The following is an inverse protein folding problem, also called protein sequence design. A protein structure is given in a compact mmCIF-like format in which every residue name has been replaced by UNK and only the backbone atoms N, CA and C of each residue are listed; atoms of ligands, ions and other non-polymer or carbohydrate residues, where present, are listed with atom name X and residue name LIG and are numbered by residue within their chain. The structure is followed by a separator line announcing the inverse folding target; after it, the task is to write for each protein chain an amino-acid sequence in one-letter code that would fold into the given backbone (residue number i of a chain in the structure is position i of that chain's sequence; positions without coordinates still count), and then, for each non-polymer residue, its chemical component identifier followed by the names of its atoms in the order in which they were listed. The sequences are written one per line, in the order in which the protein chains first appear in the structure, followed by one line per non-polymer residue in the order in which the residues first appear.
data_IF_345421317057
#
_entry.id   IF_345421317057
#
_cell.length_a   1.000
_cell.length_b   1.000
_cell.length_c   1.000
_cell.angle_alpha   90.00
_cell.angle_beta   90.00
_cell.angle_gamma   90.00
#
_symmetry.space_group_name_H-M   'P 1'
#
loop_
_entity.id
_entity.type
_entity.pdbx_description
1 polymer ?
#
# COMPACT_ATOMS: atom_id res chain seq x y z
N UNK A 1 61.27 -3.70 -21.56
CA UNK A 1 60.24 -4.03 -20.89
C UNK A 1 58.66 -2.75 -21.72
N UNK A 2 57.76 -3.57 -21.84
CA UNK A 2 56.59 -3.26 -22.61
C UNK A 2 56.16 -2.63 -21.93
N UNK A 3 56.05 -1.19 -22.23
CA UNK A 3 54.84 -0.07 -21.59
C UNK A 3 53.76 -1.17 -21.80
N UNK A 4 52.60 -1.29 -20.82
CA UNK A 4 51.37 -1.24 -20.50
C UNK A 4 50.89 -0.16 -21.15
N UNK A 5 50.30 -0.42 -22.47
CA UNK A 5 49.19 0.78 -23.50
C UNK A 5 48.84 1.06 -21.65
N UNK A 6 48.77 2.24 -21.67
CA UNK A 6 48.29 2.90 -20.65
C UNK A 6 46.57 3.52 -21.49
N UNK A 7 45.63 2.17 -20.77
CA UNK A 7 44.26 2.10 -21.30
C UNK A 7 43.35 3.44 -20.54
N UNK A 8 43.94 4.56 -21.39
CA UNK A 8 43.02 5.85 -20.33
C UNK A 8 41.57 5.63 -20.24
N UNK A 9 40.50 4.95 -21.02
CA UNK A 9 39.68 4.42 -21.05
C UNK A 9 39.20 3.42 -20.07
N UNK A 10 39.67 2.77 -19.65
CA UNK A 10 39.90 1.82 -18.64
C UNK A 10 39.83 2.19 -17.18
N UNK A 11 40.59 2.78 -16.94
CA UNK A 11 41.07 4.14 -16.42
C UNK A 11 40.38 4.93 -15.70
N UNK A 12 39.60 5.90 -16.80
CA UNK A 12 38.79 6.79 -16.48
C UNK A 12 37.72 6.15 -16.00
N UNK A 13 37.13 5.68 -16.44
CA UNK A 13 36.00 4.70 -16.01
C UNK A 13 36.31 4.11 -14.74
N UNK A 14 37.52 3.34 -14.34
CA UNK A 14 37.70 2.92 -13.15
C UNK A 14 37.58 3.86 -12.27
N UNK A 15 38.43 5.04 -12.72
CA UNK A 15 38.61 6.28 -11.14
C UNK A 15 36.95 7.31 -11.25
N UNK A 16 36.31 7.30 -12.48
CA UNK A 16 35.62 8.21 -12.34
C UNK A 16 34.20 7.07 -11.59
N UNK A 17 34.32 5.78 -11.80
CA UNK A 17 33.37 4.92 -11.17
C UNK A 17 33.80 4.96 -9.43
N UNK A 18 34.85 4.92 -9.05
CA UNK A 18 35.34 4.89 -7.70
C UNK A 18 34.74 6.79 -7.16
N UNK A 19 35.28 7.31 -7.87
CA UNK A 19 34.63 9.06 -7.68
C UNK A 19 33.24 9.07 -7.84
N UNK A 20 32.58 8.86 -8.43
CA UNK A 20 30.77 8.45 -8.36
C UNK A 20 29.91 6.89 -7.10
N UNK A 21 30.85 6.43 -6.96
CA UNK A 21 30.33 4.91 -6.42
C UNK A 21 30.89 5.94 -4.96
N UNK A 22 31.68 6.64 -4.41
CA UNK A 22 32.25 7.26 -3.29
C UNK A 22 31.32 8.67 -2.90
N UNK A 23 31.08 9.05 -3.86
CA UNK A 23 30.43 10.74 -4.09
C UNK A 23 28.93 10.23 -3.54
N UNK A 24 28.68 9.29 -3.20
CA UNK A 24 27.13 8.66 -3.14
C UNK A 24 27.09 7.60 -2.14
N UNK A 25 28.33 6.24 -2.20
CA UNK A 25 28.16 5.98 -0.65
C UNK A 25 28.65 6.43 0.16
N UNK A 26 28.90 7.77 0.39
CA UNK A 26 29.25 8.55 1.53
C UNK A 26 27.72 9.05 2.16
N UNK A 27 26.88 8.69 1.75
CA UNK A 27 25.63 8.65 2.59
C UNK A 27 25.04 7.13 2.79
N UNK A 28 25.95 6.08 2.73
CA UNK A 28 25.22 4.57 2.76
C UNK A 28 26.15 3.90 4.29
N UNK A 29 25.82 3.74 5.25
CA UNK A 29 25.76 2.83 5.90
C UNK A 29 24.70 2.96 7.10
N UNK A 30 23.03 2.62 7.03
CA UNK A 30 22.32 1.93 6.05
C UNK A 30 21.05 2.21 6.53
N UNK A 31 20.09 1.28 5.38
CA UNK A 31 19.10 0.70 5.88
C UNK A 31 18.09 -0.03 5.30
N UNK A 32 18.71 -1.42 4.66
CA UNK A 32 17.58 -2.66 4.08
C UNK A 32 16.81 -3.65 5.20
N UNK A 33 15.74 -3.80 5.51
CA UNK A 33 15.14 -4.99 5.50
C UNK A 33 13.52 -5.38 5.40
N UNK A 34 13.11 -5.64 4.13
CA UNK A 34 11.99 -6.48 4.08
C UNK A 34 10.51 -5.61 4.67
N UNK A 35 9.46 -5.77 3.72
CA UNK A 35 8.23 -5.97 3.32
C UNK A 35 7.89 -7.08 2.38
N UNK A 36 8.00 -8.09 2.18
CA UNK A 36 7.00 -9.03 1.54
C UNK A 36 5.71 -9.18 1.92
N UNK A 37 4.88 -8.80 0.94
CA UNK A 37 3.35 -9.29 1.19
C UNK A 37 2.66 -8.23 1.92
N UNK A 38 1.65 -6.85 1.12
CA UNK A 38 0.42 -7.54 0.88
C UNK A 38 0.12 -7.32 -0.36
N UNK A 39 -0.06 -7.98 -1.20
CA UNK A 39 -0.66 -8.12 -2.22
C UNK A 39 -2.38 -8.59 -1.65
N UNK A 40 -2.91 -7.65 -0.78
CA UNK A 40 -4.25 -7.97 -1.45
C UNK A 40 -4.62 -7.24 -2.75
N UNK A 41 -4.96 -8.00 -3.17
CA UNK A 41 -5.93 -7.74 -4.58
C UNK A 41 -7.05 -7.47 -4.26
N UNK A 42 -7.23 -6.19 -3.94
CA UNK A 42 -8.47 -5.45 -3.52
C UNK A 42 -8.82 -5.67 -5.57
N UNK A 43 -10.05 -6.14 -5.63
CA UNK A 43 -11.00 -5.64 -6.52
C UNK A 43 -11.39 -5.03 -6.26
N UNK A 44 -11.71 -3.55 -7.04
CA UNK A 44 -12.01 -2.09 -6.78
C UNK A 44 -12.86 -2.40 -6.31
N UNK A 45 -14.01 -2.41 -4.95
CA UNK A 45 -15.03 -1.93 -4.74
C UNK A 45 -15.16 -0.56 -4.97
N UNK A 46 -16.05 0.15 -4.93
CA UNK A 46 -16.46 1.22 -4.84
C UNK A 46 -16.05 2.07 -3.31
N UNK A 47 -14.41 2.96 -3.35
CA UNK A 47 -14.49 3.30 -2.79
C UNK A 47 -14.87 4.74 -1.74
N UNK A 48 -15.89 4.29 -0.50
CA UNK A 48 -16.29 5.37 -0.14
C UNK A 48 -15.64 6.50 -0.11
N UNK A 49 -16.15 7.76 0.42
CA UNK A 49 -15.51 9.33 0.83
C UNK A 49 -15.01 9.02 1.47
N UNK A 50 -13.62 10.05 1.89
CA UNK A 50 -12.43 9.83 3.64
C UNK A 50 -13.60 10.56 4.55
N UNK A 51 -13.07 10.01 5.49
CA UNK A 51 -13.85 10.05 6.76
C UNK A 51 -13.55 12.00 6.44
N UNK A 52 -12.19 12.32 6.85
CA UNK A 52 -12.12 13.76 6.60
C UNK A 52 -12.39 14.31 4.99
N UNK A 53 -12.39 15.28 4.87
CA UNK A 53 -12.69 16.02 3.79
C UNK A 53 -11.28 16.21 3.47
N UNK A 54 -10.65 15.87 2.16
CA UNK A 54 -9.55 16.76 1.40
C UNK A 54 -9.31 18.35 1.39
N UNK A 55 -8.37 18.48 1.84
CA UNK A 55 -8.16 20.02 2.36
C UNK A 55 -7.56 20.63 0.87
N UNK A 56 -8.76 21.50 0.67
CA UNK A 56 -8.46 22.62 -0.26
C UNK A 56 -7.83 23.78 -0.51
N UNK A 57 -7.60 24.21 0.56
CA UNK A 57 -6.74 24.87 0.99
C UNK A 57 -5.48 24.85 1.55
N UNK A 58 -3.92 25.58 1.72
CA UNK A 58 -3.02 25.45 2.29
C UNK A 58 -3.35 25.80 4.07
N UNK A 59 -4.10 26.50 4.76
CA UNK A 59 -4.35 26.11 5.53
C UNK A 59 -4.65 25.27 6.39
N UNK A 60 -6.19 24.61 5.76
CA UNK A 60 -6.88 23.31 6.14
C UNK A 60 -6.02 22.56 5.75
N UNK A 61 -5.15 21.91 4.77
CA UNK A 61 -3.96 20.95 4.92
C UNK A 61 -3.01 20.88 5.68
N UNK A 62 -2.18 22.39 6.22
CA UNK A 62 -1.56 22.23 7.81
C UNK A 62 -2.08 22.32 9.22
N UNK A 63 -3.77 22.22 8.89
CA UNK A 63 -4.16 21.99 10.30
C UNK A 63 -4.37 20.62 10.07
N UNK A 64 -4.76 19.72 8.66
CA UNK A 64 -5.09 18.15 8.76
C UNK A 64 -3.77 17.81 9.29
N UNK A 65 -2.73 18.29 8.39
CA UNK A 65 -1.75 17.81 8.58
C UNK A 65 -1.30 17.83 10.38
N UNK A 66 -1.67 19.15 10.78
CA UNK A 66 -1.18 18.58 12.38
C UNK A 66 -1.46 17.81 13.09
N UNK A 67 -3.00 17.47 12.71
CA UNK A 67 -4.11 16.47 13.34
C UNK A 67 -3.98 15.37 13.02
N UNK A 68 -3.41 14.95 12.10
CA UNK A 68 -3.34 13.39 11.79
C UNK A 68 -1.63 12.90 12.13
N UNK A 69 -0.98 13.59 12.99
CA UNK A 69 0.33 13.86 14.02
C UNK A 69 0.12 13.78 15.13
N UNK A 70 -0.60 14.33 15.66
CA UNK A 70 -1.24 14.40 16.85
C UNK A 70 -1.35 13.11 17.43
N UNK A 71 -2.68 12.21 16.30
CA UNK A 71 -2.66 11.06 16.16
C UNK A 71 -1.85 10.35 16.03
N UNK A 72 -0.73 10.62 15.37
CA UNK A 72 0.22 9.41 15.35
C UNK A 72 1.23 9.58 16.74
N UNK A 73 1.88 11.03 17.08
CA UNK A 73 1.86 10.88 18.66
C UNK A 73 0.90 10.51 19.91
N UNK A 74 0.27 9.82 19.94
CA UNK A 74 -1.21 9.65 20.49
C UNK A 74 -0.98 8.27 20.15
N UNK A 75 -0.66 8.00 19.40
CA UNK A 75 -1.07 6.04 18.80
C UNK A 75 -0.08 5.14 19.07
N UNK A 76 1.65 6.22 18.90
CA UNK A 76 2.58 5.40 18.60
C UNK A 76 2.79 4.12 17.96
N UNK A 77 2.83 4.47 16.53
CA UNK A 77 2.79 3.36 15.55
C UNK A 77 4.52 3.18 15.54
N UNK A 78 4.69 1.80 14.88
CA UNK A 78 5.76 1.54 14.57
C UNK A 78 6.87 2.85 13.46
N UNK A 79 7.89 2.67 13.52
CA UNK A 79 8.72 3.50 12.06
C UNK A 79 9.55 2.84 11.91
N UNK A 80 9.57 2.57 10.45
CA UNK A 80 11.01 2.35 9.56
C UNK A 80 10.99 4.00 8.59
N UNK A 81 12.61 3.45 8.80
CA UNK A 81 13.05 4.97 7.84
C UNK A 81 14.02 4.35 6.96
N UNK A 82 13.94 5.10 5.95
CA UNK A 82 14.78 4.62 4.73
C UNK A 82 15.18 6.01 4.22
N UNK A 83 16.30 6.22 3.20
CA UNK A 83 17.09 7.28 2.73
C UNK A 83 17.77 7.31 1.20
N UNK A 84 17.39 7.72 0.67
CA UNK A 84 17.94 7.67 -1.11
C UNK A 84 18.11 8.78 -1.54
N UNK A 85 19.26 8.73 -2.42
CA UNK A 85 19.63 9.84 -3.43
C UNK A 85 19.67 9.35 -4.70
N UNK A 86 19.17 10.37 -5.75
CA UNK A 86 18.80 10.30 -7.03
C UNK A 86 19.70 11.48 -7.57
N UNK A 87 20.25 10.60 -8.76
CA UNK A 87 21.25 12.11 -9.48
C UNK A 87 20.23 12.17 -10.78
N UNK A 88 20.20 13.70 -10.79
CA UNK A 88 20.38 13.88 -12.42
C UNK A 88 21.51 13.89 -13.33
N UNK A 89 21.69 12.68 -14.13
CA UNK A 89 22.62 12.58 -14.52
C UNK A 89 22.79 13.63 -15.90
N UNK A 90 21.75 14.11 -16.38
CA UNK A 90 21.76 15.17 -17.15
C UNK A 90 21.55 16.92 -16.86
N UNK A 91 21.54 17.00 -15.76
CA UNK A 91 22.56 17.97 -14.91
C UNK A 91 24.23 17.87 -14.62
N UNK A 92 24.72 17.33 -15.39
CA UNK A 92 26.06 17.08 -14.55
C UNK A 92 26.67 18.10 -15.94
N UNK A 93 27.69 18.66 -15.46
CA UNK A 93 28.35 19.97 -15.74
C UNK A 93 29.56 19.82 -15.19
N UNK A 94 31.08 19.94 -16.46
CA UNK A 94 32.02 20.09 -16.08
C UNK A 94 33.30 20.10 -16.92
N UNK A 95 34.19 21.25 -16.27
CA UNK A 95 35.41 22.34 -17.45
C UNK A 95 36.29 20.87 -17.80
N UNK A 96 35.84 19.58 -17.53
CA UNK A 96 36.46 18.80 -18.74
C UNK A 96 35.71 18.48 -19.61
N UNK A 97 37.13 17.46 -20.88
CA UNK A 97 36.79 16.85 -21.75
C UNK A 97 35.23 16.43 -21.61
N UNK A 98 34.49 16.53 -22.98
CA UNK A 98 33.13 15.62 -23.63
C UNK A 98 33.18 14.10 -22.93
N UNK A 99 34.67 13.94 -23.21
CA UNK A 99 34.70 11.92 -23.01
C UNK A 99 34.83 11.91 -21.33
N UNK A 100 34.99 12.94 -20.85
CA UNK A 100 35.16 13.04 -18.89
C UNK A 100 33.91 13.24 -18.57
N UNK A 101 33.04 14.02 -19.46
CA UNK A 101 31.31 14.24 -18.73
C UNK A 101 30.97 13.01 -19.14
N UNK A 102 31.08 12.11 -20.31
CA UNK A 102 30.35 10.85 -20.44
C UNK A 102 30.71 9.80 -19.48
N UNK A 103 31.84 9.52 -19.17
CA UNK A 103 32.45 8.50 -18.07
C UNK A 103 31.47 9.04 -16.61
N UNK A 104 31.65 10.03 -16.20
CA UNK A 104 30.49 10.77 -15.30
C UNK A 104 29.20 10.19 -15.43
N UNK A 105 28.92 10.75 -16.48
CA UNK A 105 27.57 9.69 -16.92
C UNK A 105 27.91 8.39 -16.49
N UNK A 106 27.89 7.80 -17.46
CA UNK A 106 27.86 6.09 -17.45
C UNK A 106 28.24 5.36 -15.98
N UNK A 107 29.10 5.92 -15.22
CA UNK A 107 29.57 5.70 -13.93
C UNK A 107 28.27 5.85 -13.31
N UNK A 108 27.60 7.13 -13.44
CA UNK A 108 26.11 6.86 -12.22
C UNK A 108 25.08 6.06 -12.28
N UNK A 109 24.96 5.87 -13.66
CA UNK A 109 24.01 5.30 -13.99
C UNK A 109 24.49 3.24 -13.53
N UNK A 110 25.65 2.67 -13.30
CA UNK A 110 26.24 1.92 -12.91
C UNK A 110 26.26 1.58 -11.64
N UNK A 111 26.25 2.58 -11.19
CA UNK A 111 26.31 3.29 -9.29
C UNK A 111 24.46 3.31 -8.97
N UNK A 112 23.89 3.64 -9.60
CA UNK A 112 21.98 3.24 -9.13
C UNK A 112 21.98 1.45 -9.36
N UNK A 113 21.89 1.36 -10.34
CA UNK A 113 22.15 -0.52 -10.42
C UNK A 113 22.10 -1.04 -8.89
N UNK A 114 24.07 -0.86 -8.79
CA UNK A 114 24.71 -1.33 -7.67
C UNK A 114 23.97 -1.05 -6.22
N UNK A 115 24.01 0.13 -5.80
CA UNK A 115 23.09 0.79 -4.53
C UNK A 115 21.91 -0.34 -4.34
N UNK A 116 21.35 -0.63 -5.44
CA UNK A 116 20.01 -1.57 -5.11
C UNK A 116 19.95 -3.09 -4.51
N UNK A 117 21.20 -3.49 -3.67
CA UNK A 117 21.82 -4.58 -3.58
C UNK A 117 22.91 -4.35 -2.29
N UNK A 118 23.14 -3.67 -1.45
CA UNK A 118 23.81 -3.52 -0.43
C UNK A 118 23.66 -3.33 1.13
N UNK A 119 23.71 -3.97 2.08
CA UNK A 119 22.97 -3.99 3.19
C UNK A 119 24.08 -4.16 4.68
N UNK A 120 23.80 -3.83 5.76
CA UNK A 120 24.32 -3.42 7.05
C UNK A 120 25.45 -2.44 7.66
N UNK A 121 25.48 -1.76 9.03
CA UNK A 121 26.08 -0.85 9.40
C UNK A 121 25.34 0.46 10.30
N UNK A 122 25.28 0.19 11.45
CA UNK A 122 24.71 0.73 12.81
C UNK A 122 25.50 2.43 12.40
N UNK A 123 24.42 3.06 12.68
CA UNK A 123 24.12 4.09 13.67
C UNK A 123 22.67 4.86 13.03
N UNK A 124 21.38 5.30 14.08
CA UNK A 124 20.53 5.93 13.84
C UNK A 124 19.51 5.74 12.51
N UNK A 125 18.59 5.25 11.96
CA UNK A 125 17.25 4.91 13.28
C UNK A 125 16.57 3.62 12.25
N UNK A 126 17.25 2.18 12.00
CA UNK A 126 17.06 1.46 11.13
C UNK A 126 15.44 1.25 11.72
N UNK A 127 14.83 0.98 12.71
CA UNK A 127 13.30 1.06 13.12
C UNK A 127 12.81 1.81 14.62
N UNK A 128 11.69 2.34 14.34
CA UNK A 128 11.42 3.03 15.85
C UNK A 128 10.32 1.60 16.04
N UNK A 129 10.19 1.22 17.41
CA UNK A 129 9.69 -0.09 17.68
C UNK A 129 8.39 0.41 18.68
N UNK A 130 6.74 -0.20 18.68
CA UNK A 130 6.16 0.28 19.13
C UNK A 130 6.73 0.37 20.47
N UNK A 131 5.94 1.78 21.59
CA UNK A 131 6.32 1.95 22.34
C UNK A 131 7.43 3.11 22.80
N UNK A 132 8.04 3.36 21.45
CA UNK A 132 8.97 4.04 21.97
C UNK A 132 8.59 5.68 21.77
N UNK A 133 9.48 6.90 22.12
CA UNK A 133 8.82 8.18 22.08
C UNK A 133 9.15 8.69 20.26
N UNK A 134 8.35 8.94 19.80
CA UNK A 134 8.15 8.89 18.38
C UNK A 134 8.17 10.76 18.39
N UNK A 135 8.41 11.02 19.47
CA UNK A 135 7.67 12.89 19.82
C UNK A 135 9.34 13.54 19.46
N UNK A 136 10.10 13.35 19.38
CA UNK A 136 11.93 13.69 19.53
C UNK A 136 11.63 13.68 17.49
N UNK A 137 11.45 12.51 17.28
CA UNK A 137 11.64 12.33 15.50
C UNK A 137 10.86 13.54 14.72
N UNK A 138 9.35 13.50 15.24
CA UNK A 138 8.53 14.05 14.90
C UNK A 138 8.97 15.93 15.39
N UNK A 139 8.89 16.16 16.26
CA UNK A 139 9.77 17.38 16.71
C UNK A 139 11.22 18.06 16.11
N UNK A 140 11.80 16.69 16.49
CA UNK A 140 13.17 17.44 15.46
C UNK A 140 13.29 17.34 14.08
N UNK A 141 12.42 17.47 13.17
CA UNK A 141 12.04 17.22 11.92
C UNK A 141 11.10 18.26 11.87
N UNK A 142 10.50 19.07 12.45
CA UNK A 142 10.32 20.42 12.74
C UNK A 142 8.17 20.03 12.49
N UNK A 143 7.68 18.84 12.36
CA UNK A 143 6.36 18.51 12.45
C UNK A 143 5.53 19.54 13.44
N UNK A 144 4.46 19.70 12.42
CA UNK A 144 3.40 20.81 12.70
C UNK A 144 3.83 22.31 13.44
N UNK A 145 4.92 22.71 12.86
CA UNK A 145 5.32 24.08 12.96
C UNK A 145 5.70 24.58 10.73
N UNK A 146 4.51 24.28 10.27
CA UNK A 146 4.59 24.07 8.76
C UNK A 146 4.13 25.21 8.08
N UNK A 147 4.59 26.03 7.29
CA UNK A 147 4.07 27.17 6.52
C UNK A 147 4.23 27.42 5.00
N UNK A 148 3.44 25.79 4.89
CA UNK A 148 3.98 26.21 3.56
C UNK A 148 3.33 26.85 1.67
N UNK A 149 4.15 27.24 1.24
CA UNK A 149 3.63 28.22 -0.35
C UNK A 149 2.91 27.76 -0.55
N UNK A 150 3.05 26.76 -1.43
CA UNK A 150 1.91 25.84 -2.08
C UNK A 150 1.76 24.26 -1.61
N UNK A 151 0.50 23.22 -2.20
CA UNK A 151 0.06 22.66 -1.82
C UNK A 151 -0.61 21.98 -2.83
N UNK A 152 -0.22 20.59 -2.95
CA UNK A 152 -1.40 19.47 -3.59
C UNK A 152 -2.14 18.26 -2.62
N UNK A 153 -2.98 17.75 -3.38
CA UNK A 153 -3.71 16.84 -2.86
C UNK A 153 -4.12 15.86 -3.82
N UNK A 154 -3.15 14.68 -3.75
CA UNK A 154 -3.89 13.95 -5.22
C UNK A 154 -4.67 12.55 -4.75
N UNK A 155 -5.70 12.04 -4.65
CA UNK A 155 -6.47 11.13 -4.46
C UNK A 155 -7.55 10.74 -5.47
N UNK A 156 -7.73 11.45 -6.26
CA UNK A 156 -8.67 11.35 -7.33
C UNK A 156 -7.73 10.53 -8.86
N UNK A 157 -8.56 9.47 -9.45
CA UNK A 157 -8.17 9.45 -10.57
C UNK A 157 -9.06 8.49 -11.62
N UNK A 158 -8.89 8.22 -12.79
CA UNK A 158 -9.59 8.22 -13.85
C UNK A 158 -9.40 6.71 -14.41
N UNK A 159 -10.27 5.73 -14.74
CA UNK A 159 -10.41 4.44 -15.69
C UNK A 159 -11.33 4.39 -16.60
N UNK A 160 -10.64 3.51 -17.41
CA UNK A 160 -11.06 3.77 -18.73
C UNK A 160 -12.14 2.32 -18.20
N UNK A 161 -13.63 2.59 -18.55
CA UNK A 161 -14.80 1.41 -18.73
C UNK A 161 -14.66 0.43 -19.79
N UNK A 162 -13.74 0.17 -20.63
CA UNK A 162 -13.90 -1.08 -21.36
C UNK A 162 -12.41 -1.29 -21.26
N UNK A 163 -11.24 -0.94 -20.79
CA UNK A 163 -10.55 -1.73 -20.61
C UNK A 163 -9.71 -1.46 -19.34
N UNK A 164 -10.08 -0.26 -18.62
CA UNK A 164 -9.46 -0.45 -16.65
C UNK A 164 -8.16 0.30 -17.13
N UNK A 165 -7.48 0.72 -18.37
CA UNK A 165 -6.30 1.59 -17.99
C UNK A 165 -6.78 3.19 -17.22
N UNK A 166 -5.60 3.68 -16.06
CA UNK A 166 -6.15 4.38 -15.29
C UNK A 166 -5.46 5.77 -15.90
N UNK A 167 -5.88 6.65 -15.43
CA UNK A 167 -5.37 8.31 -15.58
C UNK A 167 -5.30 9.03 -14.64
N UNK A 168 -4.84 10.00 -14.00
CA UNK A 168 -4.68 10.93 -13.35
C UNK A 168 -5.70 12.11 -13.54
N UNK A 169 -6.08 12.13 -14.76
CA UNK A 169 -6.38 13.05 -15.80
C UNK A 169 -8.02 12.62 -16.09
N UNK A 170 -8.88 13.88 -16.18
CA UNK A 170 -10.01 13.23 -17.04
C UNK A 170 -9.90 12.97 -18.45
N UNK A 171 -10.04 11.72 -19.25
CA UNK A 171 -10.56 11.74 -20.75
C UNK A 171 -11.32 11.12 -20.94
N UNK A 172 -11.79 11.80 -22.42
CA UNK A 172 -13.03 11.79 -22.86
C UNK A 172 -12.52 10.27 -24.04
N UNK A 173 -11.27 9.86 -24.25
CA UNK A 173 -11.05 8.53 -25.08
C UNK A 173 -10.09 8.08 -24.41
N UNK A 174 -9.92 6.35 -25.16
CA UNK A 174 -9.25 5.75 -24.58
C UNK A 174 -8.16 5.13 -25.92
N UNK A 175 -6.73 5.67 -25.94
CA UNK A 175 -5.74 4.92 -26.83
C UNK A 175 -5.69 3.73 -26.71
N UNK A 176 -5.74 3.36 -25.52
CA UNK A 176 -5.07 1.62 -25.56
C UNK A 176 -6.23 0.81 -25.98
N UNK A 177 -7.63 1.25 -26.16
CA UNK A 177 -8.09 0.41 -26.73
C UNK A 177 -9.80 1.01 -27.43
N UNK A 178 -8.92 2.57 -27.23
CA UNK A 178 -10.37 2.96 -28.69
C UNK A 178 -11.35 3.42 -28.45
N UNK A 179 -11.67 3.17 -27.33
CA UNK A 179 -13.41 3.26 -26.27
C UNK A 179 -13.27 5.26 -26.31
N UNK A 180 -14.36 5.60 -27.01
CA UNK A 180 -14.72 6.87 -26.85
C UNK A 180 -15.84 7.35 -25.57
N UNK A 181 -15.79 6.44 -24.73
CA UNK A 181 -16.14 6.95 -23.12
C UNK A 181 -15.38 7.23 -22.80
N UNK A 182 -15.70 8.77 -21.85
CA UNK A 182 -15.64 9.05 -20.84
C UNK A 182 -15.33 7.95 -19.83
N UNK A 183 -14.14 8.22 -19.10
CA UNK A 183 -13.41 8.17 -17.98
C UNK A 183 -14.28 7.66 -17.13
N UNK A 184 -14.81 6.78 -15.91
CA UNK A 184 -15.07 6.96 -14.37
C UNK A 184 -14.67 7.45 -13.31
N UNK A 185 -14.50 8.33 -12.94
CA UNK A 185 -13.70 8.99 -11.77
C UNK A 185 -13.96 7.57 -10.47
N UNK A 186 -12.42 7.81 -10.25
CA UNK A 186 -12.56 6.66 -8.98
C UNK A 186 -11.69 7.65 -7.92
N UNK A 187 -10.91 6.78 -6.90
CA UNK A 187 -10.51 7.63 -5.62
C UNK A 187 -9.47 6.29 -5.11
N UNK A 188 -8.35 7.04 -5.22
CA UNK A 188 -7.63 6.34 -4.64
C UNK A 188 -7.47 5.88 -2.68
N UNK A 189 -7.08 4.83 -1.98
CA UNK A 189 -7.54 4.67 -1.04
C UNK A 189 -6.70 6.07 0.40
N UNK A 190 -5.99 6.52 -0.38
CA UNK A 190 -4.78 7.65 0.26
C UNK A 190 -4.73 9.22 -0.12
N UNK A 191 -4.96 9.96 0.84
CA UNK A 191 -4.65 11.04 0.59
C UNK A 191 -3.24 11.67 0.03
N UNK A 192 -2.43 11.41 -1.13
CA UNK A 192 -0.95 12.15 -1.16
C UNK A 192 -1.31 13.19 -0.82
N UNK A 193 -0.72 14.30 -0.12
CA UNK A 193 -0.38 15.71 0.62
C UNK A 193 1.15 15.96 0.39
N UNK A 194 1.16 16.55 -0.85
CA UNK A 194 2.59 17.95 -0.72
C UNK A 194 2.15 18.68 -0.72
N UNK A 195 3.49 19.42 0.49
CA UNK A 195 3.79 20.84 0.53
C UNK A 195 5.04 21.04 -0.02
N UNK A 196 4.88 22.65 -1.03
CA UNK A 196 5.69 22.68 -1.98
C UNK A 196 6.50 24.13 -1.62
N UNK A 197 7.80 24.39 -1.30
CA UNK A 197 8.36 25.13 -1.02
C UNK A 197 7.59 26.00 0.63
N UNK A 198 9.54 26.18 1.44
CA UNK A 198 9.87 27.01 2.59
C UNK A 198 11.14 27.89 2.55
N UNK A 199 11.04 28.16 1.28
CA UNK A 199 12.28 29.25 1.09
C UNK A 199 12.21 30.40 0.85
N UNK A 200 11.90 31.55 1.41
CA UNK A 200 11.55 33.00 1.07
C UNK A 200 12.89 32.99 1.33
N UNK A 201 13.84 33.53 -0.08
CA UNK A 201 14.73 34.40 -0.23
C UNK A 201 16.04 34.06 0.78
N UNK A 202 17.28 34.56 0.02
CA UNK A 202 18.76 34.23 0.32
C UNK A 202 19.34 34.66 1.22
N UNK A 203 19.57 33.57 2.42
CA UNK A 203 19.87 34.05 3.75
C UNK A 203 19.13 33.53 4.53
N UNK A 204 17.85 33.02 4.19
CA UNK A 204 17.24 32.23 4.94
C UNK A 204 18.00 30.73 5.57
N UNK A 205 17.96 30.93 7.00
CA UNK A 205 18.43 29.14 7.06
C UNK A 205 17.05 27.94 7.14
N UNK A 206 17.58 27.36 6.25
CA UNK A 206 16.27 25.79 6.39
C UNK A 206 16.07 25.42 7.62
N UNK A 207 14.66 25.52 7.89
CA UNK A 207 14.49 25.38 9.84
C UNK A 207 14.84 23.45 9.82
N UNK A 208 14.96 22.78 8.72
CA UNK A 208 15.89 21.30 7.93
C UNK A 208 17.50 21.51 8.48
N UNK A 209 17.59 21.16 9.17
CA UNK A 209 19.55 20.84 9.36
C UNK A 209 20.33 20.77 8.13
N UNK A 210 20.88 21.87 7.75
CA UNK A 210 21.78 21.36 7.06
C UNK A 210 23.31 20.56 7.54
N UNK A 211 23.52 19.55 6.65
CA UNK A 211 24.53 18.48 8.10
C UNK A 211 25.78 19.51 7.82
N UNK A 212 26.73 20.07 8.64
CA UNK A 212 27.59 20.74 9.22
C UNK A 212 28.49 20.44 8.19
N UNK A 213 29.61 21.72 8.02
CA UNK A 213 31.31 21.32 6.96
C UNK A 213 31.78 20.40 8.02
N UNK A 214 31.77 20.02 8.92
CA UNK A 214 32.47 18.73 9.48
C UNK A 214 32.02 17.66 9.69
N UNK A 215 30.53 17.68 9.60
CA UNK A 215 30.48 16.36 9.66
C UNK A 215 30.83 15.67 7.59
N UNK A 216 30.46 16.27 6.93
CA UNK A 216 30.54 16.52 5.58
C UNK A 216 32.39 15.65 5.14
N UNK A 217 33.16 16.83 6.15
CA UNK A 217 34.63 16.76 6.05
C UNK A 217 34.83 15.51 6.75
N UNK A 218 34.63 15.02 8.03
CA UNK A 218 34.29 13.76 8.60
C UNK A 218 34.59 12.25 7.13
N UNK A 219 33.19 13.19 7.17
CA UNK A 219 32.87 11.62 5.70
C UNK A 219 33.97 10.92 4.54
N UNK A 220 34.38 12.54 4.39
CA UNK A 220 35.07 12.37 3.06
C UNK A 220 36.79 11.87 2.93
N UNK A 221 37.21 12.12 4.78
CA UNK A 221 38.74 12.17 5.08
C UNK A 221 39.15 10.96 4.88
N UNK A 222 40.15 10.80 4.17
CA UNK A 222 41.20 9.73 3.32
C UNK A 222 40.57 8.80 2.78
N UNK A 223 39.41 9.17 1.95
CA UNK A 223 38.61 8.59 0.64
C UNK A 223 39.53 8.98 -0.67
N UNK A 224 40.22 9.97 -0.93
CA UNK A 224 40.91 10.86 -2.01
C UNK A 224 41.97 10.43 -1.95
N UNK A 225 42.84 9.95 -0.85
CA UNK A 225 43.99 9.51 -0.46
C UNK A 225 44.63 9.14 -1.68
N UNK A 226 45.61 10.47 -2.25
CA UNK A 226 46.98 9.56 -4.08
C UNK A 226 45.88 9.80 -4.94
N UNK A 227 44.42 10.23 -5.17
CA UNK A 227 44.11 10.57 -6.28
C UNK A 227 43.89 11.54 -6.42
N UNK A 228 43.21 12.29 -5.78
CA UNK A 228 42.62 13.94 -6.17
C UNK A 228 42.43 14.56 -4.52
N UNK A 229 42.61 15.39 -4.04
CA UNK A 229 42.36 16.26 -3.24
C UNK A 229 40.86 17.36 -3.76
N UNK A 230 39.81 17.72 -2.74
CA UNK A 230 38.99 18.64 -2.80
C UNK A 230 39.24 19.95 -2.31
N UNK A 231 39.33 21.33 -3.13
CA UNK A 231 39.62 22.02 -3.32
C UNK A 231 38.41 23.14 -2.66
N UNK A 232 37.43 22.80 -3.06
CA UNK A 232 36.49 23.25 -2.51
C UNK A 232 35.22 22.53 -2.74
N UNK A 233 34.14 22.91 -1.97
CA UNK A 233 33.03 22.54 -2.57
C UNK A 233 31.46 23.33 -2.30
N UNK A 234 30.74 23.68 -2.90
CA UNK A 234 29.29 24.41 -2.79
C UNK A 234 28.14 23.54 -3.14
N UNK A 235 27.29 23.25 -2.06
CA UNK A 235 26.03 22.89 -1.43
C UNK A 235 24.61 23.75 -1.75
N UNK A 236 23.91 23.87 -3.36
CA UNK A 236 22.59 24.85 -2.70
C UNK A 236 21.31 24.41 -2.67
N UNK A 237 20.91 24.36 -1.88
CA UNK A 237 19.45 24.10 -1.51
C UNK A 237 18.42 24.60 -3.08
N UNK A 238 18.17 23.68 -3.73
CA UNK A 238 16.86 24.05 -4.44
C UNK A 238 15.56 24.00 -4.58
N UNK A 239 15.16 22.73 -3.66
CA UNK A 239 14.13 23.00 -3.64
C UNK A 239 14.00 21.93 -1.98
N UNK A 240 12.68 22.23 -1.61
CA UNK A 240 12.40 21.32 -0.28
C UNK A 240 10.99 20.61 -0.70
N UNK A 241 9.98 19.82 -0.12
CA UNK A 241 9.07 19.24 -0.03
C UNK A 241 8.79 18.09 0.73
N UNK A 242 7.80 17.88 1.34
CA UNK A 242 7.29 17.57 2.15
C UNK A 242 6.00 16.63 2.01
N UNK A 243 6.22 15.06 1.65
CA UNK A 243 4.85 14.44 1.25
C UNK A 243 4.07 13.45 2.53
N UNK A 244 3.09 13.41 2.56
CA UNK A 244 2.43 12.47 3.08
C UNK A 244 1.71 11.46 2.65
N UNK A 245 1.42 10.41 3.29
CA UNK A 245 0.50 9.74 2.36
C UNK A 245 -0.18 9.51 4.06
N UNK A 246 -1.55 9.47 3.51
CA UNK A 246 -2.81 9.10 5.15
C UNK A 246 -3.81 8.11 4.30
N UNK A 247 -3.90 7.15 5.13
CA UNK A 247 -4.92 6.78 4.66
C UNK A 247 -6.44 7.61 5.13
N UNK A 248 -7.20 7.17 3.73
CA UNK A 248 -8.65 8.36 3.99
C UNK A 248 -9.71 7.89 4.78
N UNK A 249 -9.57 6.73 4.97
CA UNK A 249 -10.95 5.61 5.80
C UNK A 249 -10.79 6.08 7.26
N UNK A 250 -9.03 5.83 7.78
CA UNK A 250 -8.56 5.67 8.88
C UNK A 250 -7.84 7.07 9.51
N UNK A 251 -7.53 8.20 8.80
CA UNK A 251 -6.78 9.49 8.98
C UNK A 251 -5.25 8.60 9.69
N UNK A 252 -4.96 8.04 9.14
CA UNK A 252 -3.77 7.03 9.86
C UNK A 252 -2.45 7.73 8.66
N UNK A 253 -1.37 8.16 9.08
CA UNK A 253 -0.40 8.51 8.10
C UNK A 253 0.50 7.23 7.57
N UNK A 254 0.48 6.83 6.37
CA UNK A 254 1.05 5.52 5.88
C UNK A 254 2.21 5.92 5.39
N UNK A 255 3.23 7.02 5.25
CA UNK A 255 4.49 7.49 4.81
C UNK A 255 4.19 9.13 4.90
N UNK A 256 5.46 9.12 5.31
CA UNK A 256 6.20 10.81 5.19
C UNK A 256 7.24 10.94 4.69
N UNK A 257 7.49 11.66 3.71
CA UNK A 257 8.51 11.89 2.91
C UNK A 257 9.61 13.40 2.84
N UNK A 258 10.49 13.24 3.05
CA UNK A 258 11.28 14.78 3.51
C UNK A 258 12.25 14.73 2.07
N UNK A 259 11.78 15.37 1.01
CA UNK A 259 12.45 15.40 -0.34
C UNK A 259 13.01 16.86 -0.33
N UNK A 260 14.41 16.74 -0.41
CA UNK A 260 15.47 17.96 -0.38
C UNK A 260 16.49 18.17 -2.10
N UNK A 261 15.87 18.95 -2.75
CA UNK A 261 16.38 18.99 -3.94
C UNK A 261 17.53 20.05 -3.81
N UNK A 262 18.84 19.75 -4.43
CA UNK A 262 19.94 20.47 -4.35
C UNK A 262 20.81 20.58 -5.30
N UNK A 263 21.62 21.42 -5.71
CA UNK A 263 23.20 21.29 -6.46
C UNK A 263 24.04 21.76 -6.29
N UNK A 264 25.20 20.74 -6.09
CA UNK A 264 26.38 20.40 -5.95
C UNK A 264 27.42 20.69 -6.92
N UNK A 265 27.93 21.16 -6.01
CA UNK A 265 29.39 21.81 -6.58
C UNK A 265 30.82 21.33 -6.42
N UNK A 266 31.87 20.82 -7.03
CA UNK A 266 33.35 20.94 -6.28
C UNK A 266 34.01 20.77 -7.21
N UNK A 267 34.77 21.43 -6.41
CA UNK A 267 36.40 21.47 -7.21
C UNK A 267 37.20 20.59 -6.98
N UNK A 268 38.14 20.02 -7.70
CA UNK A 268 38.84 18.62 -7.82
C UNK A 268 39.78 19.12 -7.97
N UNK A 269 41.23 18.34 -7.90
CA UNK A 269 42.59 18.72 -7.96
C UNK A 269 42.95 16.83 -7.92
N UNK A 270 43.44 16.46 -9.02
CA UNK A 270 43.68 14.80 -9.40
C UNK A 270 45.49 15.14 -8.95
N UNK A 271 46.09 14.29 -8.18
CA UNK A 271 47.11 13.81 -7.51
C UNK A 271 47.61 12.85 -8.20
N UNK A 272 49.18 12.33 -7.58
CA UNK A 272 49.58 11.16 -7.97
C UNK A 272 50.01 10.37 -9.53
N UNK A 273 49.48 9.57 -9.59
CA UNK A 273 49.10 9.32 -11.12
C UNK A 273 48.10 9.52 -11.96
N UNK A 274 47.45 10.23 -11.62
CA UNK A 274 46.25 11.15 -12.43
C UNK A 274 46.70 12.84 -12.30
N UNK A 275 47.23 12.85 -12.10
CA UNK A 275 47.94 14.44 -11.95
C UNK A 275 47.90 15.23 -13.32
N UNK A 276 47.36 14.04 -14.53
CA UNK A 276 46.98 14.92 -15.89
C UNK A 276 45.45 14.79 -16.49
N UNK A 277 44.80 14.40 -15.60
CA UNK A 277 43.10 15.54 -15.58
C UNK A 277 43.90 16.57 -14.87
N UNK A 278 44.36 17.02 -14.31
CA UNK A 278 44.33 18.54 -13.58
C UNK A 278 43.13 18.76 -12.87
N UNK A 279 43.41 20.20 -13.04
CA UNK A 279 42.04 20.37 -11.89
C UNK A 279 40.56 20.39 -12.78
N UNK A 280 39.65 19.94 -11.75
CA UNK A 280 37.90 19.72 -12.30
C UNK A 280 37.39 20.49 -11.71
N UNK A 281 36.45 21.15 -12.24
CA UNK A 281 35.33 21.60 -11.47
C UNK A 281 34.13 20.93 -12.35
N UNK A 282 32.85 20.33 -11.52
CA UNK A 282 31.74 18.99 -11.21
C UNK A 282 31.06 19.74 -10.70
N UNK A 283 29.96 19.89 -11.26
CA UNK A 283 28.18 20.06 -10.78
C UNK A 283 27.71 18.95 -11.49
N UNK A 284 26.39 19.27 -10.52
CA UNK A 284 24.95 18.22 -10.98
C UNK A 284 24.11 18.26 -9.71
N UNK A 285 23.16 18.28 -9.77
CA UNK A 285 21.68 17.85 -9.27
C UNK A 285 21.33 16.56 -8.17
N UNK A 286 20.89 16.88 -7.33
CA UNK A 286 20.87 16.10 -6.61
C UNK A 286 19.71 16.03 -6.16
N UNK A 287 18.58 14.60 -6.26
CA UNK A 287 17.52 14.61 -5.04
C UNK A 287 17.89 13.93 -3.51
N UNK A 288 17.47 13.94 -2.46
CA UNK A 288 17.81 13.44 -1.14
C UNK A 288 16.46 13.04 -0.88
N UNK A 289 16.18 12.08 -0.31
CA UNK A 289 14.74 11.32 0.24
C UNK A 289 14.90 10.94 1.54
N UNK A 290 14.59 11.00 2.59
CA UNK A 290 13.98 10.24 3.74
C UNK A 290 12.79 10.18 3.45
N UNK A 291 12.54 9.05 3.93
CA UNK A 291 11.36 8.54 3.73
C UNK A 291 11.07 7.46 5.26
N UNK A 292 9.85 8.04 6.26
CA UNK A 292 9.23 7.05 7.21
C UNK A 292 8.03 6.48 6.46
N UNK A 293 7.91 5.33 7.02
CA UNK A 293 7.06 4.54 7.23
C UNK A 293 6.29 4.15 8.56
N UNK A 294 4.94 4.09 8.19
CA UNK A 294 4.48 4.32 9.74
C UNK A 294 3.61 2.60 9.61
N UNK A 295 3.84 1.50 10.74
CA UNK A 295 3.20 0.79 10.95
C UNK A 295 2.39 0.91 12.40
N UNK A 296 0.94 0.96 11.78
CA UNK A 296 0.18 1.32 13.29
C UNK A 296 -0.71 0.20 14.01
N UNK A 297 -0.82 0.19 15.04
CA UNK A 297 -0.87 -1.22 15.81
C UNK A 297 -2.82 -1.46 15.25
N UNK A 298 -3.04 -2.48 14.61
CA UNK A 298 -4.20 -3.00 14.45
C UNK A 298 -4.28 -4.49 14.86
N UNK A 299 -5.63 -4.92 14.82
CA UNK A 299 -5.60 -6.34 14.73
C UNK A 299 -6.56 -6.89 13.55
N UNK A 300 -6.34 -7.95 13.14
CA UNK A 300 -7.33 -8.42 11.75
C UNK A 300 -7.09 -10.10 11.71
N UNK A 301 -8.63 -10.78 11.68
CA UNK A 301 -8.83 -11.80 11.91
C UNK A 301 -8.79 -12.24 10.02
N UNK A 302 -8.23 -13.22 9.87
CA UNK A 302 -8.12 -13.99 8.66
C UNK A 302 -9.20 -14.20 8.22
N UNK A 303 -10.17 -14.06 8.94
CA UNK A 303 -11.83 -14.54 7.84
C UNK A 303 -12.90 -13.64 8.99
N UNK A 304 -13.94 -12.98 7.97
CA UNK A 304 -14.94 -12.25 8.41
C UNK A 304 -15.60 -13.03 8.56
N UNK A 305 -15.89 -14.10 7.88
CA UNK A 305 -17.36 -15.51 7.98
C UNK A 305 -16.85 -16.48 8.01
N UNK A 306 -16.86 -17.39 9.15
CA UNK A 306 -16.64 -18.99 9.23
C UNK A 306 -17.29 -19.84 9.69
N UNK A 307 -17.83 -20.83 8.44
CA UNK A 307 -18.92 -22.12 9.07
C UNK A 307 -18.11 -23.59 9.53
N UNK A 308 -19.04 -23.85 10.77
CA UNK A 308 -18.55 -24.60 11.21
C UNK A 308 -19.96 -25.88 12.06
N UNK A 309 -19.60 -27.03 11.16
CA UNK A 309 -20.39 -27.79 11.56
C UNK A 309 -20.82 -28.09 13.04
N UNK A 310 -21.51 -28.76 13.28
CA UNK A 310 -22.28 -29.30 14.67
C UNK A 310 -21.27 -29.95 15.25
N UNK A 311 -20.92 -29.58 16.65
CA UNK A 311 -19.60 -30.43 17.49
C UNK A 311 -18.20 -30.48 16.42
N UNK A 312 -18.23 -30.26 15.63
CA UNK A 312 -16.78 -29.71 15.65
C UNK A 312 -16.15 -28.55 15.66
N UNK A 313 -14.64 -28.40 15.46
CA UNK A 313 -13.91 -27.22 16.02
C UNK A 313 -13.12 -26.57 14.18
N UNK A 314 -12.99 -25.04 14.54
CA UNK A 314 -12.16 -24.69 13.50
C UNK A 314 -11.07 -23.50 14.06
N UNK A 315 -10.55 -22.35 13.41
CA UNK A 315 -9.36 -21.71 14.51
C UNK A 315 -9.87 -20.49 13.33
N UNK A 316 -9.26 -19.56 14.01
CA UNK A 316 -8.83 -18.15 13.83
C UNK A 316 -7.86 -17.78 13.94
N UNK A 317 -7.15 -16.90 12.92
CA UNK A 317 -5.96 -16.05 13.17
C UNK A 317 -6.45 -14.60 13.29
N UNK A 318 -5.66 -14.08 14.25
CA UNK A 318 -5.79 -12.70 14.67
C UNK A 318 -4.08 -12.28 14.28
N UNK A 319 -3.70 -12.08 13.32
CA UNK A 319 -2.44 -10.73 12.94
C UNK A 319 -2.89 -9.40 13.66
N UNK A 320 -1.42 -9.51 14.41
CA UNK A 320 -1.58 -8.08 15.12
C UNK A 320 -0.23 -7.42 14.13
N UNK A 321 -0.62 -5.91 13.76
CA UNK A 321 0.52 -5.14 12.79
C UNK A 321 1.71 -4.99 13.72
N UNK A 322 1.51 -5.10 15.06
CA UNK A 322 2.42 -4.53 15.93
C UNK A 322 3.17 -5.82 16.60
N UNK A 323 4.60 -5.63 16.25
CA UNK A 323 5.51 -6.99 16.74
C UNK A 323 6.14 -6.77 18.30
N UNK A 324 5.29 -6.34 19.47
CA UNK A 324 5.60 -7.19 20.41
C UNK A 324 5.44 -8.38 20.87
N UNK A 325 5.60 -9.58 21.20
CA UNK A 325 5.34 -10.95 21.12
C UNK A 325 5.33 -10.93 22.60
N UNK A 326 5.49 -10.33 23.36
CA UNK A 326 5.72 -11.04 25.29
C UNK A 326 4.67 -9.87 26.21
N UNK A 327 4.16 -8.75 25.60
CA UNK A 327 2.68 -7.50 26.35
C UNK A 327 1.72 -7.76 25.93
N UNK A 328 1.23 -7.97 24.71
CA UNK A 328 -0.36 -8.20 24.18
C UNK A 328 -0.73 -9.37 24.45
N UNK A 329 -1.27 -10.01 25.00
CA UNK A 329 -2.37 -11.15 25.22
C UNK A 329 -3.68 -10.60 24.49
N UNK A 330 -4.10 -11.14 23.34
CA UNK A 330 -5.70 -11.16 22.26
C UNK A 330 -6.28 -12.11 23.09
N UNK A 331 -7.71 -11.20 23.80
CA UNK A 331 -8.65 -11.83 24.58
C UNK A 331 -9.72 -12.09 23.61
N UNK A 332 -10.42 -13.12 23.72
CA UNK A 332 -10.98 -13.51 23.04
C UNK A 332 -12.48 -13.58 23.16
N UNK A 333 -13.50 -13.29 22.30
CA UNK A 333 -14.95 -14.00 23.50
C UNK A 333 -15.74 -13.88 22.98
N UNK A 334 -17.35 -14.93 22.74
CA UNK A 334 -18.54 -15.69 21.74
C UNK A 334 -19.96 -14.57 22.55
N UNK A 335 -20.63 -13.99 21.57
CA UNK A 335 -21.33 -13.20 22.03
C UNK A 335 -22.56 -14.61 22.34
N UNK A 336 -22.79 -15.98 21.82
CA UNK A 336 -23.81 -16.49 22.60
C UNK A 336 -22.71 -18.39 22.67
N UNK A 337 -21.64 -18.20 23.87
CA UNK A 337 -21.12 -19.44 24.25
C UNK A 337 -22.26 -21.32 23.86
N UNK A 338 -23.60 -21.05 23.75
CA UNK A 338 -24.03 -22.02 23.67
C UNK A 338 -24.27 -22.24 21.97
N UNK A 339 -23.79 -21.50 20.86
CA UNK A 339 -23.59 -21.98 19.85
C UNK A 339 -22.16 -22.28 19.66
N UNK A 340 -21.10 -21.35 19.96
CA UNK A 340 -19.79 -21.53 20.04
C UNK A 340 -18.87 -21.28 20.96
N UNK A 341 -18.13 -22.03 21.55
CA UNK A 341 -17.05 -21.12 22.70
C UNK A 341 -15.51 -21.00 21.80
N UNK A 342 -14.91 -20.23 22.30
CA UNK A 342 -13.46 -19.85 21.76
C UNK A 342 -12.82 -20.16 22.68
N UNK A 343 -11.46 -20.32 22.19
CA UNK A 343 -10.48 -20.05 23.96
C UNK A 343 -9.19 -19.12 23.73
N UNK A 344 -8.15 -19.69 24.09
CA UNK A 344 -7.12 -18.66 24.28
C UNK A 344 -6.41 -18.32 23.16
N UNK A 345 -6.03 -19.38 22.26
CA UNK A 345 -5.24 -19.42 20.70
C UNK A 345 -6.58 -18.97 19.85
N UNK A 346 -7.35 -18.71 19.94
CA UNK A 346 -8.70 -18.68 18.95
C UNK A 346 -9.09 -20.01 18.34
N UNK A 347 -9.27 -20.64 18.70
CA UNK A 347 -9.94 -22.54 18.38
C UNK A 347 -11.29 -21.99 18.82
N UNK A 348 -12.19 -22.25 17.72
CA UNK A 348 -14.02 -22.26 18.31
C UNK A 348 -14.07 -23.75 18.54
N UNK A 349 -14.75 -24.25 19.58
CA UNK A 349 -15.69 -25.18 19.30
C UNK A 349 -16.93 -25.15 19.26
N UNK A 350 -17.85 -25.15 18.06
CA UNK A 350 -19.30 -25.24 17.63
C UNK A 350 -19.79 -26.66 18.75
N UNK A 351 -21.36 -25.94 19.29
CA UNK A 351 -22.17 -27.22 20.37
C UNK A 351 -22.66 -27.81 19.63
N UNK A 352 -23.49 -28.57 19.65
CA UNK A 352 -24.85 -28.69 19.03
C UNK A 352 -25.44 -28.10 18.27
N UNK A 353 -25.54 -26.86 18.52
CA UNK A 353 -26.93 -26.16 18.43
C UNK A 353 -26.26 -25.49 17.20
N UNK A 354 -27.51 -25.43 16.54
CA UNK A 354 -27.19 -24.56 15.18
C UNK A 354 -27.34 -23.03 15.56
N UNK A 355 -26.63 -22.27 14.66
CA UNK A 355 -27.13 -20.43 14.97
C UNK A 355 -25.45 -20.23 14.49
N UNK A 356 -26.42 -18.77 14.53
CA UNK A 356 -25.15 -17.54 14.00
C UNK A 356 -24.96 -17.04 15.52
N UNK A 357 -23.44 -16.82 15.77
CA UNK A 357 -22.56 -16.16 17.02
C UNK A 357 -21.33 -15.35 16.34
N UNK A 358 -21.32 -14.20 16.92
CA UNK A 358 -20.25 -13.56 16.61
C UNK A 358 -18.86 -14.02 17.43
N UNK A 359 -17.69 -13.97 16.93
CA UNK A 359 -16.81 -14.30 17.71
C UNK A 359 -15.73 -12.87 17.74
N UNK A 360 -15.48 -12.27 18.64
CA UNK A 360 -14.60 -10.96 18.42
C UNK A 360 -13.07 -11.36 19.64
N UNK A 361 -11.96 -11.06 18.64
CA UNK A 361 -10.80 -10.80 19.11
C UNK A 361 -10.42 -9.35 19.73
N UNK A 362 -9.78 -9.65 20.53
CA UNK A 362 -9.11 -8.05 20.89
C UNK A 362 -8.32 -7.75 21.56
N UNK A 363 -7.39 -6.82 21.53
CA UNK A 363 -6.02 -6.65 22.72
C UNK A 363 -6.18 -4.80 22.82
N UNK A 364 -5.34 -4.59 24.15
CA UNK A 364 -5.11 -3.32 24.79
C UNK A 364 -3.96 -2.81 24.54
N UNK A 365 -3.72 -1.81 23.86
CA UNK A 365 -2.65 -1.15 24.00
C UNK A 365 -2.75 0.47 23.63
N UNK A 366 -1.75 0.96 24.89
CA UNK A 366 -1.76 2.53 25.34
C UNK A 366 -2.64 2.93 26.25
N UNK A 367 -3.88 1.80 26.55
CA UNK A 367 -5.09 2.63 27.08
C UNK A 367 -6.59 2.60 25.62
N UNK A 368 -6.06 2.15 24.59
CA UNK A 368 -6.50 1.96 23.85
C UNK A 368 -7.28 0.61 23.42
N UNK A 369 -8.39 -0.14 23.01
CA UNK A 369 -8.56 -0.99 22.63
C UNK A 369 -8.89 -1.67 21.08
N UNK A 370 -8.18 -2.41 20.55
CA UNK A 370 -8.39 -2.69 19.24
C UNK A 370 -9.13 -3.86 19.26
N UNK A 371 -10.01 -4.41 18.15
CA UNK A 371 -11.23 -5.71 18.54
C UNK A 371 -11.42 -6.06 16.69
N UNK A 372 -11.10 -6.68 16.17
CA UNK A 372 -12.07 -7.49 15.45
C UNK A 372 -12.69 -8.75 15.08
N UNK A 373 -13.87 -9.47 14.28
CA UNK A 373 -15.04 -10.14 14.78
C UNK A 373 -15.14 -10.80 13.81
N UNK A 374 -15.47 -12.18 13.72
CA UNK A 374 -15.65 -13.31 12.83
C UNK A 374 -17.44 -13.64 13.33
N UNK A 375 -18.40 -13.55 11.67
CA UNK A 375 -19.67 -14.00 11.77
C UNK A 375 -19.00 -15.48 11.95
N UNK A 376 -19.45 -16.39 12.82
CA UNK A 376 -19.76 -18.02 12.81
C UNK A 376 -20.86 -18.73 12.69
N UNK A 377 -21.21 -19.35 11.69
CA UNK A 377 -22.47 -19.63 11.65
C UNK A 377 -22.12 -21.29 11.86
N UNK A 378 -22.81 -21.76 12.67
CA UNK A 378 -23.12 -23.41 13.20
C UNK A 378 -24.16 -23.69 12.28
N UNK A 379 -23.65 -24.48 11.10
CA UNK A 379 -24.86 -25.39 10.55
C UNK A 379 -23.81 -26.71 9.80
N UNK A 380 -24.88 -27.21 9.07
CA UNK A 380 -24.35 -28.26 7.99
C UNK A 380 -24.38 -27.63 6.34
N UNK A 381 -23.89 -27.34 6.46
CA UNK A 381 -24.12 -26.60 4.53
C UNK A 381 -24.57 -27.26 3.60
N UNK A 382 -25.06 -26.62 2.79
CA UNK A 382 -25.80 -27.28 1.49
C UNK A 382 -24.99 -27.74 0.78
N UNK A 383 -24.53 -28.60 -0.18
CA UNK A 383 -23.68 -28.81 -1.06
C UNK A 383 -24.05 -29.04 -2.28
N UNK A 384 -25.48 -29.57 -2.62
CA UNK A 384 -26.16 -29.59 -3.20
C UNK A 384 -28.11 -29.28 -3.75
N UNK A 385 -28.50 -28.89 -4.92
CA UNK A 385 -30.05 -28.94 -4.72
C UNK A 385 -30.30 -29.72 -6.10
N UNK A 386 -31.23 -30.08 -6.47
CA UNK A 386 -32.12 -31.27 -7.15
C UNK A 386 -33.26 -30.57 -7.65
N UNK A 387 -33.81 -30.29 -8.78
CA UNK A 387 -35.09 -30.14 -8.90
C UNK A 387 -35.46 -31.69 -9.48
N UNK A 388 -36.85 -32.02 -9.11
CA UNK A 388 -37.52 -33.29 -9.61
C UNK A 388 -37.65 -33.49 -10.96
N UNK A 389 -37.43 -32.91 -11.54
CA UNK A 389 -37.69 -32.27 -13.16
C UNK A 389 -36.87 -31.21 -13.96
N UNK A 390 -36.43 -30.95 -14.86
CA UNK A 390 -35.72 -30.50 -15.68
C UNK A 390 -36.30 -29.51 -16.62
N UNK A 391 -37.66 -30.31 -17.23
CA UNK A 391 -38.50 -29.55 -18.30
C UNK A 391 -39.98 -30.26 -17.96
N UNK A 392 -40.65 -29.17 -18.25
CA UNK A 392 -42.43 -30.00 -17.80
C UNK A 392 -43.20 -29.30 -19.25
N UNK A 393 -43.86 -30.00 -19.27
CA UNK A 393 -44.73 -29.26 -20.59
C UNK A 393 -46.29 -29.43 -20.07
N UNK A 394 -46.73 -28.23 -20.44
CA UNK A 394 -48.75 -28.28 -19.79
C UNK A 394 -49.62 -27.74 -20.23
N UNK A 395 -50.64 -28.22 -20.43
CA UNK A 395 -51.92 -26.87 -21.35
C UNK A 395 -52.20 -25.80 -19.92
N UNK A 396 -52.93 -24.75 -20.97
CA UNK A 396 -53.34 -23.95 -20.19
C UNK A 396 -53.77 -24.11 -19.01
N UNK A 397 -53.48 -23.69 -17.76
CA UNK A 397 -54.53 -23.64 -16.56
C UNK A 397 -54.68 -25.13 -16.11
N UNK A 398 -53.46 -25.99 -16.77
CA UNK A 398 -53.29 -26.99 -15.69
C UNK A 398 -51.58 -27.02 -14.75
N UNK A 399 -51.83 -27.49 -13.98
CA UNK A 399 -50.92 -27.13 -12.49
C UNK A 399 -49.71 -28.71 -12.61
N UNK A 400 -48.48 -28.10 -12.13
CA UNK A 400 -47.67 -29.34 -11.27
C UNK A 400 -46.08 -28.69 -10.35
N UNK A 401 -46.14 -30.17 -9.68
CA UNK A 401 -45.50 -29.81 -8.40
C UNK A 401 -44.04 -30.06 -8.53
N UNK A 402 -43.20 -29.18 -8.64
CA UNK A 402 -41.98 -29.57 -8.65
C UNK A 402 -41.87 -29.61 -7.29
N UNK A 403 -40.22 -30.59 -7.14
CA UNK A 403 -39.84 -30.77 -6.19
C UNK A 403 -38.50 -30.49 -5.74
N UNK A 404 -37.67 -30.51 -5.15
CA UNK A 404 -36.58 -29.88 -4.65
C UNK A 404 -35.81 -30.57 -3.22
N UNK A 405 -34.70 -31.43 -4.29
CA UNK A 405 -34.03 -32.32 -2.87
C UNK A 405 -32.80 -31.64 -2.82
N UNK A 406 -32.48 -30.93 -1.23
CA UNK A 406 -31.36 -30.76 -0.77
C UNK A 406 -30.51 -31.66 -0.41
N UNK A 407 -28.86 -31.79 -0.56
CA UNK A 407 -28.00 -32.47 -0.26
C UNK A 407 -26.71 -31.55 0.03
N UNK A 408 -26.08 -32.12 1.54
CA UNK A 408 -26.94 -33.49 1.87
C UNK A 408 -27.95 -33.68 2.95
N UNK A 409 -28.78 -34.21 3.19
CA UNK A 409 -29.96 -34.42 3.82
C UNK A 409 -29.94 -34.27 5.43
N UNK A 410 -28.58 -33.85 5.79
CA UNK A 410 -28.44 -33.29 7.53
C UNK A 410 -28.21 -31.49 7.17
N UNK A 411 -28.43 -31.16 5.92
CA UNK A 411 -27.78 -30.15 6.14
C UNK A 411 -29.16 -29.46 6.56
N UNK A 412 -28.63 -27.81 7.06
CA UNK A 412 -29.31 -26.97 8.34
C UNK A 412 -30.55 -26.28 7.82
N UNK A 413 -30.30 -26.07 6.54
CA UNK A 413 -30.97 -25.51 5.82
C UNK A 413 -31.59 -26.20 4.52
N UNK A 414 -33.02 -26.95 4.45
CA UNK A 414 -33.21 -27.66 3.83
C UNK A 414 -34.74 -26.85 3.18
N UNK A 415 -34.84 -25.53 3.07
CA UNK A 415 -36.07 -25.20 2.63
C UNK A 415 -35.31 -24.02 1.78
N UNK A 416 -36.58 -24.12 0.51
CA UNK A 416 -35.73 -22.99 -0.68
C UNK A 416 -37.31 -22.29 -0.97
N UNK A 417 -36.95 -21.09 -2.15
CA UNK A 417 -38.13 -19.83 -2.21
C UNK A 417 -37.66 -20.30 -4.13
N UNK A 418 -39.20 -20.63 -4.40
CA UNK A 418 -39.54 -20.04 -5.51
C UNK A 418 -39.58 -19.18 -6.14
N UNK A 419 -39.18 -19.00 -8.00
CA UNK A 419 -39.09 -17.91 -8.79
C UNK A 419 -39.96 -18.30 -10.07
N UNK A 420 -40.49 -17.51 -10.26
CA UNK A 420 -40.49 -17.36 -12.12
C UNK A 420 -40.15 -16.64 -12.91
N UNK A 421 -39.61 -16.38 -13.98
CA UNK A 421 -39.22 -15.51 -15.06
C UNK A 421 -39.96 -15.09 -15.72
N UNK A 422 -41.10 -15.37 -15.83
CA UNK A 422 -42.28 -14.63 -16.22
C UNK A 422 -43.55 -15.17 -15.63
N UNK A 423 -43.96 -14.75 -14.33
CA UNK A 423 -45.58 -14.59 -13.76
C UNK A 423 -46.50 -14.65 -14.96
N UNK A 424 -46.44 -14.32 -15.90
CA UNK A 424 -47.47 -14.22 -17.11
C UNK A 424 -47.74 -15.74 -18.20
N UNK A 425 -46.47 -16.39 -17.73
CA UNK A 425 -46.64 -17.94 -19.01
C UNK A 425 -46.38 -18.39 -17.67
N UNK A 426 -46.01 -18.69 -17.05
CA UNK A 426 -45.98 -19.59 -15.73
C UNK A 426 -45.89 -18.91 -14.31
N UNK A 427 -46.44 -19.50 -13.36
CA UNK A 427 -46.76 -18.74 -11.82
C UNK A 427 -46.23 -19.98 -11.13
N UNK A 428 -45.58 -19.80 -10.10
CA UNK A 428 -44.87 -20.67 -9.53
C UNK A 428 -45.23 -20.47 -7.63
N UNK A 429 -46.21 -20.84 -6.94
CA UNK A 429 -46.13 -20.64 -5.36
C UNK A 429 -44.99 -20.81 -4.42
N UNK A 430 -45.30 -20.79 -2.83
CA UNK A 430 -44.52 -21.26 -2.08
C UNK A 430 -43.93 -22.65 -1.96
N UNK A 431 -44.88 -23.10 -2.19
CA UNK A 431 -45.32 -24.72 -2.21
C UNK A 431 -44.54 -25.58 -3.41
N UNK A 432 -44.01 -24.74 -4.38
CA UNK A 432 -43.46 -25.17 -5.83
C UNK A 432 -44.84 -25.51 -6.68
N UNK A 433 -45.84 -25.11 -6.80
CA UNK A 433 -46.93 -25.60 -7.26
C UNK A 433 -46.43 -24.84 -8.74
N UNK A 434 -46.32 -25.17 -9.87
CA UNK A 434 -46.78 -24.43 -11.02
C UNK A 434 -48.37 -24.32 -11.63
N UNK A 435 -48.39 -23.63 -12.02
CA UNK A 435 -49.48 -23.09 -12.68
C UNK A 435 -49.50 -22.75 -14.28
N UNK A 436 -49.48 -23.20 -14.97
CA UNK A 436 -49.45 -22.35 -16.33
C UNK A 436 -50.22 -21.73 -16.70
N UNK A 437 -50.69 -20.12 -17.38
CA UNK A 437 -50.80 -19.21 -17.16
C UNK A 437 -51.05 -18.60 -18.96
N UNK A 438 -50.29 -18.96 -19.90
CA UNK A 438 -50.22 -18.06 -21.37
C UNK A 438 -49.05 -19.33 -22.27
N UNK A 439 -49.43 -18.96 -23.17
CA UNK A 439 -48.90 -20.00 -23.91
C UNK A 439 -47.26 -19.27 -24.06
N UNK A 440 -46.32 -20.20 -23.86
CA UNK A 440 -44.93 -19.86 -24.26
C UNK A 440 -43.95 -21.02 -23.22
N UNK A 441 -42.83 -20.35 -23.06
CA UNK A 441 -41.32 -21.19 -22.49
C UNK A 441 -40.82 -20.08 -21.66
N UNK A 442 -40.92 -20.60 -19.99
CA UNK A 442 -40.38 -19.86 -19.15
C UNK A 442 -39.60 -20.49 -18.00
N UNK A 443 -38.71 -19.94 -17.56
CA UNK A 443 -37.86 -20.66 -16.34
C UNK A 443 -38.72 -20.23 -15.65
N UNK A 444 -38.81 -21.81 -14.26
CA UNK A 444 -39.29 -21.51 -13.02
C UNK A 444 -38.14 -22.16 -12.39
N UNK A 445 -37.49 -21.73 -11.28
CA UNK A 445 -36.31 -21.94 -10.22
C UNK A 445 -36.52 -22.20 -8.65
N UNK A 446 -36.06 -22.80 -8.66
CA UNK A 446 -35.98 -22.59 -6.42
C UNK A 446 -34.54 -22.09 -6.61
N UNK A 447 -34.96 -21.28 -5.02
CA UNK A 447 -33.07 -21.08 -4.64
C UNK A 447 -33.32 -21.71 -3.34
N UNK A 448 -32.31 -22.14 -2.57
CA UNK A 448 -31.96 -22.27 -1.55
C UNK A 448 -32.01 -21.29 -0.91
N UNK A 449 -32.69 -21.23 0.66
CA UNK A 449 -33.05 -20.38 1.89
C UNK A 449 -31.67 -19.20 1.86
N UNK A 450 -30.35 -20.00 1.95
CA UNK A 450 -29.21 -19.06 2.38
C UNK A 450 -28.34 -18.82 0.92
N UNK A 451 -29.42 -18.72 -0.47
CA UNK A 451 -29.12 -18.28 -1.29
C UNK A 451 -27.98 -18.56 -2.46
N UNK A 452 -27.04 -19.93 -2.03
CA UNK A 452 -25.93 -20.29 -2.50
C UNK A 452 -26.06 -20.87 -4.08
N UNK A 453 -27.42 -21.72 -3.76
CA UNK A 453 -27.56 -23.12 -4.54
C UNK A 453 -28.91 -22.81 -5.49
N UNK A 454 -28.99 -22.68 -6.87
CA UNK A 454 -30.19 -22.89 -7.72
C UNK A 454 -30.33 -24.02 -8.89
N UNK A 455 -31.54 -24.29 -8.70
CA UNK A 455 -32.05 -25.61 -9.45
C UNK A 455 -33.76 -24.80 -10.50
N UNK A 456 -32.93 -25.18 -11.43
CA UNK A 456 -34.10 -24.53 -12.63
C UNK A 456 -34.67 -25.71 -13.70
N UNK A 457 -35.78 -25.05 -14.26
CA UNK A 457 -36.83 -26.02 -14.91
C UNK A 457 -37.15 -25.06 -16.11
N UNK A 458 -37.32 -25.83 -17.15
CA UNK A 458 -37.84 -24.88 -18.19
C UNK A 458 -39.62 -25.73 -18.46
N UNK A 459 -40.79 -24.83 -18.74
CA UNK A 459 -41.97 -25.22 -18.23
C UNK A 459 -42.15 -24.51 -19.48
N UNK A 460 -42.81 -25.26 -20.39
CA UNK A 460 -43.54 -24.98 -22.08
C UNK A 460 -44.88 -25.64 -21.67
N UNK A 461 -45.81 -24.04 -22.15
CA UNK A 461 -47.25 -24.41 -21.92
C UNK A 461 -47.74 -24.06 -23.78
N UNK A 462 -48.24 -25.10 -24.04
CA UNK A 462 -48.83 -25.17 -25.51
C UNK A 462 -50.08 -25.22 -25.64
#
# INVERSE_FOLDING_TARGET
MKEKKFDKQKLLTTVVTAILIFFFIGGFWLGLDRVRSMEGTFLPNDIKEGISPAPETVQEAEEYLRYVTDKAMNSNPALSYDCYFSVDTDSIETDGSDSFRKALVFATGNFEDHISGAEESEEKISSVNFGEDISVLLNDNGFGAMSAGEFTCSYIYYSCPSCGVTSDEPLDSCEACGSLREYYKKYRGEYEIVLDELYTAPGDTSPYDKRSEEEIDALIKGLFDGVLTIDSRNIEYTGFRIAYNVNRLTDEITSLKYIRDMTVSVDVTFIGEYEKLGKKNISFNITETDSYGFSWPALSLNKETLVIEPKNSDNLLAELTCEDPLAMTISWTSSDESIATVDAEGYIDATKKTGEVTITASFEYLGKVYEDSCTVFVRVPVESMKMSKKTVKLGEGESFTLETKISPASATVQTVKWYSEDESIAYVDENGVVTAKGKGSVIVYALSDDGYYRSTCEVTVE
#
